data_IF_705006193988
#
_entry.id   IF_705006193988
#
_cell.length_a   1.000
_cell.length_b   1.000
_cell.length_c   1.000
_cell.angle_alpha   90.00
_cell.angle_beta   90.00
_cell.angle_gamma   90.00
#
_symmetry.space_group_name_H-M   'P 1'
#
loop_
_entity.id
_entity.type
_entity.pdbx_description
1 polymer ?
#
# COMPACT_ATOMS: atom_id res chain seq x y z
N UNK A 1 -8.92 5.33 20.43
CA UNK A 1 -8.27 5.57 19.30
C UNK A 1 -7.35 4.74 18.94
N UNK A 2 -7.70 3.68 18.09
CA UNK A 2 -6.62 2.28 18.06
C UNK A 2 -5.57 2.77 16.33
N UNK A 3 -4.29 3.00 17.16
CA UNK A 3 -3.18 2.90 16.24
C UNK A 3 -3.66 1.93 14.66
N UNK A 4 -3.75 2.23 14.08
CA UNK A 4 -4.25 1.62 12.23
C UNK A 4 -2.55 1.70 12.08
N UNK A 5 -2.40 0.16 12.02
CA UNK A 5 -1.17 -0.02 11.44
C UNK A 5 -1.47 0.11 9.69
N UNK A 6 -1.03 1.24 9.43
CA UNK A 6 -0.71 2.18 8.11
C UNK A 6 0.35 1.49 7.55
N UNK A 7 0.50 0.66 6.88
CA UNK A 7 2.13 0.18 5.55
C UNK A 7 2.14 1.49 4.57
N UNK A 8 2.83 1.89 4.78
CA UNK A 8 3.09 3.25 3.47
C UNK A 8 3.20 2.55 2.10
N UNK A 9 2.76 3.26 1.23
CA UNK A 9 2.92 2.47 -0.28
C UNK A 9 4.58 2.17 -0.44
N UNK A 10 4.78 1.26 -1.04
CA UNK A 10 6.02 0.56 -1.52
C UNK A 10 6.51 1.09 -2.61
N UNK A 11 6.28 2.49 -3.03
CA UNK A 11 6.41 2.80 -4.57
C UNK A 11 6.31 4.03 -4.77
N UNK A 12 7.48 4.97 -4.53
CA UNK A 12 7.41 6.44 -4.88
C UNK A 12 7.81 6.76 -6.42
N UNK A 13 7.39 7.43 -6.83
CA UNK A 13 7.31 7.21 -8.71
C UNK A 13 8.89 9.03 -8.57
N UNK A 14 9.62 8.63 -9.15
CA UNK A 14 10.20 10.25 -9.74
C UNK A 14 10.30 10.54 -10.65
N UNK A 15 10.33 11.66 -11.37
CA UNK A 15 10.63 12.66 -12.50
C UNK A 15 10.93 11.56 -13.91
N UNK A 16 11.81 11.12 -13.27
CA UNK A 16 12.54 10.09 -14.12
C UNK A 16 11.78 8.40 -14.62
N UNK A 17 11.02 8.42 -13.44
CA UNK A 17 10.34 6.98 -14.21
C UNK A 17 9.18 7.74 -14.77
N UNK A 18 8.41 8.61 -14.54
CA UNK A 18 7.61 9.44 -16.01
C UNK A 18 8.08 9.69 -17.08
N UNK A 19 8.80 10.10 -17.48
CA UNK A 19 9.87 10.52 -18.24
C UNK A 19 10.11 9.11 -19.57
N UNK A 20 10.59 8.21 -18.60
CA UNK A 20 10.18 6.73 -19.22
C UNK A 20 9.01 6.40 -19.77
N UNK A 21 8.17 6.46 -18.80
CA UNK A 21 6.61 5.91 -18.99
C UNK A 21 6.25 6.58 -20.43
N UNK A 22 6.47 8.24 -20.46
CA UNK A 22 6.02 8.69 -21.17
C UNK A 22 6.80 8.47 -22.83
N UNK A 23 8.49 8.23 -22.43
CA UNK A 23 9.24 8.21 -24.12
C UNK A 23 8.29 7.09 -24.49
N UNK A 24 8.26 5.96 -23.89
CA UNK A 24 7.95 4.40 -24.17
C UNK A 24 6.33 4.62 -24.66
N UNK A 25 5.54 5.72 -24.79
CA UNK A 25 4.10 5.96 -24.86
C UNK A 25 4.65 7.35 -26.25
N UNK A 26 5.51 7.67 -26.39
CA UNK A 26 5.87 8.63 -27.66
C UNK A 26 6.04 8.17 -28.86
N UNK A 27 6.45 6.38 -28.34
CA UNK A 27 7.14 5.27 -29.34
C UNK A 27 5.76 4.71 -30.28
N UNK A 28 4.37 4.87 -29.89
CA UNK A 28 3.02 4.65 -30.30
C UNK A 28 2.34 5.71 -30.23
N UNK A 29 2.02 6.91 -29.51
CA UNK A 29 1.10 7.91 -29.50
C UNK A 29 2.17 8.97 -30.12
N UNK A 30 1.50 9.23 -31.52
CA UNK A 30 2.14 10.93 -32.30
C UNK A 30 2.40 11.65 -31.31
N UNK A 31 0.92 11.99 -30.71
CA UNK A 31 0.32 13.53 -30.21
C UNK A 31 1.57 13.65 -29.08
N UNK A 32 1.83 12.56 -28.45
CA UNK A 32 3.19 12.39 -26.88
C UNK A 32 4.02 12.36 -28.12
N UNK A 33 4.76 11.83 -29.02
CA UNK A 33 5.98 12.43 -29.39
C UNK A 33 6.37 13.84 -30.23
N UNK A 34 4.91 14.75 -30.42
CA UNK A 34 5.08 16.18 -30.64
C UNK A 34 5.39 16.62 -29.68
N UNK A 35 5.24 16.21 -28.51
CA UNK A 35 5.41 17.46 -27.43
C UNK A 35 6.21 16.46 -26.37
N UNK A 36 7.03 15.61 -26.58
CA UNK A 36 7.60 14.76 -25.46
C UNK A 36 8.59 16.21 -24.54
N UNK A 37 9.41 16.28 -25.79
CA UNK A 37 10.40 17.76 -25.20
C UNK A 37 9.77 18.75 -23.94
N UNK A 38 8.39 19.05 -24.32
CA UNK A 38 7.78 19.68 -23.20
C UNK A 38 7.53 18.99 -22.02
N UNK A 39 7.09 17.83 -22.30
CA UNK A 39 6.53 16.93 -20.56
C UNK A 39 7.89 16.33 -20.22
N UNK A 40 9.12 16.60 -20.28
CA UNK A 40 10.48 16.57 -19.50
C UNK A 40 10.39 17.48 -18.35
N UNK A 41 11.05 17.10 -17.21
CA UNK A 41 11.78 18.39 -16.44
C UNK A 41 10.74 18.57 -15.67
N UNK A 42 9.98 19.71 -15.40
CA UNK A 42 9.75 20.01 -14.64
C UNK A 42 7.50 19.38 -14.72
N UNK A 43 7.35 19.56 -16.15
CA UNK A 43 6.40 18.91 -16.26
C UNK A 43 6.23 17.15 -15.47
N UNK A 44 7.03 16.51 -16.35
CA UNK A 44 7.02 15.08 -15.47
C UNK A 44 7.29 14.94 -13.98
N UNK A 45 8.02 15.68 -13.18
CA UNK A 45 8.35 16.43 -12.00
C UNK A 45 7.15 16.19 -10.86
N UNK A 46 5.97 17.11 -12.05
CA UNK A 46 4.23 17.44 -11.34
C UNK A 46 3.94 15.96 -11.42
N UNK A 47 3.76 15.17 -12.48
CA UNK A 47 3.28 14.30 -12.70
C UNK A 47 3.57 13.23 -11.83
N UNK A 48 4.95 13.32 -11.46
CA UNK A 48 5.45 12.25 -10.75
C UNK A 48 4.82 12.34 -9.25
N UNK A 49 4.70 13.80 -8.88
CA UNK A 49 4.05 14.19 -7.60
C UNK A 49 2.30 13.86 -7.40
N UNK A 50 1.89 13.89 -8.93
CA UNK A 50 0.60 13.44 -8.84
C UNK A 50 0.18 11.73 -8.27
N UNK A 51 1.42 11.13 -9.52
CA UNK A 51 1.48 10.14 -8.94
C UNK A 51 1.41 9.44 -7.65
N UNK A 52 2.38 9.78 -7.17
CA UNK A 52 2.60 9.61 -5.70
C UNK A 52 1.58 9.80 -4.59
N UNK A 53 0.87 10.74 -5.28
CA UNK A 53 -0.50 11.06 -3.86
C UNK A 53 -1.37 10.13 -4.53
N UNK A 54 -1.57 9.84 -5.75
CA UNK A 54 -2.65 8.86 -6.06
C UNK A 54 -2.20 7.51 -5.62
N UNK A 55 -0.75 7.14 -5.65
CA UNK A 55 -0.18 5.94 -5.33
C UNK A 55 0.21 5.59 -3.66
N UNK A 56 -1.00 6.62 -2.66
CA UNK A 56 -0.55 6.85 -1.43
C UNK A 56 -1.34 5.26 -0.75
N UNK A 57 -1.44 4.45 -1.14
CA UNK A 57 -2.29 2.75 -0.85
C UNK A 57 -1.71 2.49 0.34
N UNK A 58 -2.50 1.87 1.52
CA UNK A 58 -2.25 1.49 2.22
C UNK A 58 -2.17 -0.51 1.92
N UNK A 59 -1.30 -0.43 2.14
CA UNK A 59 -0.89 -2.21 1.88
C UNK A 59 -1.96 -2.98 2.75
N UNK A 60 -1.75 -2.31 4.07
CA UNK A 60 -3.01 -2.90 5.19
C UNK A 60 -3.95 -3.41 4.07
N UNK A 61 -4.85 -2.58 3.36
CA UNK A 61 -5.73 -2.90 2.88
C UNK A 61 -6.21 -3.78 1.26
N UNK A 62 -5.42 -3.84 1.28
CA UNK A 62 -4.60 -4.62 -0.22
C UNK A 62 -4.47 -5.54 0.82
N UNK A 63 -3.74 -6.23 1.66
CA UNK A 63 -3.52 -7.23 2.04
C UNK A 63 -4.53 -7.47 3.12
N UNK A 64 -5.79 -7.13 3.45
CA UNK A 64 -6.58 -7.36 4.29
C UNK A 64 -7.75 -7.81 3.16
N UNK A 65 -7.98 -6.45 1.98
CA UNK A 65 -9.13 -7.37 0.86
C UNK A 65 -8.55 -9.03 0.67
N UNK A 66 -7.65 -9.64 0.46
CA UNK A 66 -6.77 -11.17 0.19
C UNK A 66 -6.75 -11.66 1.08
N UNK A 67 -7.01 -11.07 2.50
CA UNK A 67 -7.55 -12.45 3.22
C UNK A 67 -8.53 -11.97 3.72
N UNK A 68 -9.59 -11.35 3.38
CA UNK A 68 -10.99 -11.03 3.28
C UNK A 68 -11.74 -12.53 2.35
N UNK A 69 -10.97 -13.45 1.60
CA UNK A 69 -11.26 -14.20 0.39
C UNK A 69 -11.08 -15.25 0.78
N UNK A 70 -9.94 -15.61 1.68
CA UNK A 70 -9.52 -16.98 2.69
C UNK A 70 -11.29 -17.60 3.67
N UNK A 71 -11.60 -19.36 3.07
CA UNK A 71 -12.57 -19.21 3.81
C UNK A 71 -12.47 -18.81 5.56
N UNK A 72 -11.14 -19.29 6.11
CA UNK A 72 -11.12 -19.55 7.26
C UNK A 72 -10.84 -17.59 8.44
N UNK A 73 -10.70 -17.01 7.39
CA UNK A 73 -11.24 -15.14 7.86
C UNK A 73 -12.12 -14.99 7.66
N UNK A 74 -13.07 -15.22 6.35
CA UNK A 74 -14.25 -15.21 5.87
C UNK A 74 -15.39 -15.33 7.27
N UNK A 75 -15.21 -16.95 7.46
CA UNK A 75 -15.79 -17.59 8.70
C UNK A 75 -15.68 -16.89 10.16
N UNK A 76 -14.04 -16.42 10.47
CA UNK A 76 -14.16 -16.13 11.71
C UNK A 76 -14.74 -14.51 11.69
N UNK A 77 -14.71 -13.54 10.76
CA UNK A 77 -15.50 -12.49 10.40
C UNK A 77 -16.63 -12.47 10.80
N UNK A 78 -17.20 -13.56 10.26
CA UNK A 78 -18.77 -14.06 10.06
C UNK A 78 -19.66 -14.43 11.56
N UNK A 79 -18.06 -14.93 12.59
CA UNK A 79 -18.91 -15.36 13.77
C UNK A 79 -18.28 -14.62 14.44
N UNK A 80 -17.40 -13.05 14.13
CA UNK A 80 -17.22 -12.17 15.12
C UNK A 80 -18.61 -10.99 15.38
N UNK A 81 -19.17 -10.74 14.58
CA UNK A 81 -20.17 -10.16 13.80
C UNK A 81 -21.58 -10.72 14.44
N UNK A 82 -21.79 -11.87 14.77
CA UNK A 82 -22.76 -12.42 15.62
C UNK A 82 -22.56 -12.37 16.91
N UNK A 83 -20.89 -12.41 17.84
CA UNK A 83 -20.61 -12.46 19.33
C UNK A 83 -19.92 -11.40 19.82
N UNK A 84 -20.38 -10.54 20.62
CA UNK A 84 -20.19 -9.51 21.58
C UNK A 84 -18.44 -10.05 22.41
N UNK A 85 -17.92 -10.92 22.65
CA UNK A 85 -16.91 -10.99 23.05
C UNK A 85 -16.29 -12.78 23.06
N UNK A 86 -14.73 -13.20 23.23
CA UNK A 86 -14.03 -12.41 22.38
C UNK A 86 -13.81 -12.10 20.90
N UNK A 87 -12.51 -12.03 20.67
CA UNK A 87 -12.21 -11.36 19.02
C UNK A 87 -11.73 -12.83 19.05
N UNK A 88 -11.94 -13.39 17.40
CA UNK A 88 -11.93 -14.59 16.58
C UNK A 88 -10.38 -14.67 16.16
N UNK A 89 -9.65 -15.07 16.74
CA UNK A 89 -8.09 -15.41 16.05
C UNK A 89 -8.17 -16.20 14.81
N UNK A 90 -7.21 -16.14 14.27
CA UNK A 90 -6.93 -16.75 12.94
C UNK A 90 -5.65 -16.65 12.65
N UNK A 91 -5.31 -18.21 12.60
CA UNK A 91 -3.59 -17.87 12.51
C UNK A 91 -3.27 -18.30 10.63
N UNK A 92 -2.56 -17.80 9.75
CA UNK A 92 -2.20 -17.88 8.34
C UNK A 92 -0.96 -18.41 7.75
N UNK A 93 -0.72 -19.24 7.73
CA UNK A 93 0.57 -19.92 7.24
C UNK A 93 0.52 -18.96 5.83
N UNK A 94 2.10 -19.72 5.34
CA UNK A 94 2.38 -19.02 3.92
C UNK A 94 1.12 -19.06 2.69
N UNK A 95 1.25 -17.60 2.63
CA UNK A 95 0.50 -17.39 1.09
C UNK A 95 0.94 -16.05 0.27
N UNK A 96 0.47 -16.43 -1.05
CA UNK A 96 0.66 -14.76 -1.58
C UNK A 96 -0.65 -14.38 -1.83
N UNK A 97 -0.26 -12.69 -2.04
CA UNK A 97 -1.09 -11.53 -2.36
C UNK A 97 -1.35 -11.22 -3.70
N UNK A 98 -1.56 -10.85 -4.51
CA UNK A 98 -1.23 -10.20 -5.65
C UNK A 98 -2.54 -9.40 -6.12
N UNK A 99 -1.97 -8.25 -6.24
CA UNK A 99 -3.61 -7.14 -6.59
C UNK A 99 -2.43 -6.40 -8.00
N UNK A 100 -3.59 -6.37 -9.18
CA UNK A 100 -3.04 -5.60 -10.18
C UNK A 100 -4.50 -4.16 -9.92
N UNK A 101 -3.32 -3.37 -10.24
CA UNK A 101 -4.21 -1.97 -10.39
C UNK A 101 -4.27 -1.00 -12.28
N UNK A 102 -4.95 -0.19 -12.24
CA UNK A 102 -4.88 0.55 -13.84
C UNK A 102 -4.63 2.01 -12.50
N UNK A 103 -3.77 2.73 -13.10
CA UNK A 103 -3.37 4.42 -12.82
C UNK A 103 -3.48 4.82 -13.83
N UNK A 104 -4.18 5.63 -13.91
CA UNK A 104 -4.31 6.56 -15.19
C UNK A 104 -4.15 8.24 -15.22
N UNK A 105 -3.03 8.88 -15.93
CA UNK A 105 -2.87 9.93 -16.04
C UNK A 105 -2.79 10.90 -16.97
N UNK A 106 -4.10 11.56 -16.77
CA UNK A 106 -4.90 12.46 -17.84
C UNK A 106 -3.96 13.80 -17.38
N UNK A 107 -3.55 14.17 -19.23
CA UNK A 107 -2.61 15.61 -18.99
C UNK A 107 -2.81 16.43 -20.79
N UNK A 108 -2.89 17.32 -20.16
CA UNK A 108 -2.79 18.43 -21.07
C UNK A 108 -1.81 19.21 -21.66
N UNK A 109 -1.62 19.66 -22.85
CA UNK A 109 -0.66 20.85 -23.14
C UNK A 109 -1.68 21.91 -24.17
N UNK A 110 -1.17 23.08 -23.67
CA UNK A 110 -1.92 24.70 -24.44
C UNK A 110 -3.63 24.49 -24.39
N UNK A 111 -3.81 23.17 -23.52
CA UNK A 111 -5.63 22.84 -23.64
C UNK A 111 -6.03 22.03 -24.53
N UNK A 112 -5.08 21.41 -25.31
CA UNK A 112 -5.05 20.27 -25.86
C UNK A 112 -4.58 19.30 -25.19
N UNK A 113 -6.33 18.20 -25.07
CA UNK A 113 -5.94 16.85 -24.15
C UNK A 113 -4.77 16.06 -24.81
N UNK A 114 -3.72 15.05 -24.27
CA UNK A 114 -3.13 14.20 -24.74
C UNK A 114 -3.56 12.89 -24.06
N UNK A 115 -3.23 12.05 -25.38
CA UNK A 115 -3.70 10.55 -24.95
C UNK A 115 -3.43 10.11 -23.17
N UNK A 116 -4.33 8.95 -22.45
CA UNK A 116 -3.94 9.38 -21.18
C UNK A 116 -2.81 8.69 -21.02
N UNK A 117 -2.03 8.71 -19.86
CA UNK A 117 -0.86 7.17 -19.41
C UNK A 117 -1.77 6.60 -18.63
N UNK A 118 -1.59 5.41 -19.57
CA UNK A 118 -2.06 4.21 -19.01
C UNK A 118 -0.87 3.45 -17.87
N UNK A 119 -0.86 3.62 -16.56
CA UNK A 119 0.30 2.77 -16.19
C UNK A 119 -0.80 1.27 -15.20
N UNK A 120 0.24 0.45 -15.00
CA UNK A 120 -0.75 -0.60 -14.26
C UNK A 120 0.56 -0.90 -12.88
N UNK A 121 -0.17 -0.99 -11.59
CA UNK A 121 0.53 -1.30 -10.86
C UNK A 121 -0.05 -2.56 -10.36
N UNK A 122 1.57 -3.50 -9.82
CA UNK A 122 0.97 -4.60 -9.58
C UNK A 122 2.07 -4.69 -8.23
N UNK A 123 1.04 -5.19 -7.10
CA UNK A 123 1.94 -5.32 -5.82
C UNK A 123 1.53 -7.03 -5.49
N UNK A 124 2.84 -7.83 -5.22
CA UNK A 124 2.75 -8.98 -5.05
C UNK A 124 3.45 -9.08 -3.79
N UNK A 125 2.57 -9.77 -2.63
CA UNK A 125 2.98 -10.11 -1.21
C UNK A 125 2.91 -11.11 -0.91
N UNK A 126 4.45 -11.88 -0.46
CA UNK A 126 4.76 -12.99 -0.06
C UNK A 126 4.76 -12.99 1.30
N UNK A 127 3.73 -13.93 1.59
CA UNK A 127 3.55 -13.54 3.58
C UNK A 127 3.91 -15.13 4.15
N UNK A 128 4.77 -15.30 4.78
CA UNK A 128 5.43 -16.56 5.43
C UNK A 128 4.22 -16.77 6.65
N UNK A 129 3.60 -15.83 7.77
CA UNK A 129 2.66 -15.94 8.43
C UNK A 129 2.26 -14.74 8.48
N UNK A 130 0.93 -14.79 9.50
CA UNK A 130 0.41 -13.41 9.87
C UNK A 130 -1.34 -14.45 11.14
N UNK A 131 -1.21 -13.38 11.90
CA UNK A 131 -2.37 -13.69 13.12
C UNK A 131 -3.12 -12.44 12.65
N UNK A 132 -4.55 -12.60 12.40
CA UNK A 132 -5.42 -12.07 12.35
C UNK A 132 -6.42 -11.96 13.16
N UNK A 133 -6.94 -10.74 13.84
CA UNK A 133 -8.20 -10.78 14.49
C UNK A 133 -9.58 -10.37 14.00
N UNK A 134 -10.61 -11.04 14.70
CA UNK A 134 -12.08 -10.82 13.34
C UNK A 134 -12.20 -10.21 14.99
N UNK A 135 -13.34 -8.99 14.74
CA UNK A 135 -13.85 -8.21 15.90
C UNK A 135 -14.85 -7.39 14.92
N UNK A 136 -15.89 -7.42 15.51
CA UNK A 136 -17.47 -6.59 14.56
C UNK A 136 -17.40 -7.14 13.43
N UNK A 137 -17.52 -7.97 12.96
CA UNK A 137 -17.19 -8.14 11.27
C UNK A 137 -16.03 -7.18 10.42
N UNK A 138 -15.10 -6.90 11.03
CA UNK A 138 -14.05 -6.41 10.52
C UNK A 138 -12.81 -6.96 10.70
N UNK A 139 -11.84 -6.97 10.09
CA UNK A 139 -10.01 -7.72 10.27
C UNK A 139 -9.44 -6.52 10.94
N UNK A 140 -9.02 -6.85 11.65
CA UNK A 140 -8.07 -6.58 12.79
C UNK A 140 -6.48 -7.45 12.46
N UNK A 141 -5.64 -6.72 12.02
CA UNK A 141 -4.08 -7.25 12.16
C UNK A 141 -3.51 -7.26 13.44
N UNK A 142 -3.44 -8.59 14.34
CA UNK A 142 -2.64 -8.93 14.96
C UNK A 142 -1.31 -8.90 15.08
N UNK A 143 -0.28 -9.68 13.85
CA UNK A 143 1.01 -9.78 14.20
C UNK A 143 1.13 -9.94 12.25
N UNK A 144 1.95 -9.34 11.37
CA UNK A 144 2.63 -9.79 10.60
C UNK A 144 4.38 -10.28 11.33
N UNK A 145 4.27 -11.77 10.85
CA UNK A 145 5.42 -12.61 10.88
C UNK A 145 6.57 -11.87 9.66
N UNK A 146 6.99 -12.77 8.55
CA UNK A 146 7.74 -12.34 7.81
C UNK A 146 6.73 -11.94 6.50
N UNK A 147 7.14 -11.03 5.59
CA UNK A 147 6.45 -10.99 4.73
C UNK A 147 7.18 -9.76 3.89
N UNK A 148 7.24 -10.44 2.47
CA UNK A 148 8.26 -8.95 1.16
C UNK A 148 7.10 -9.15 0.46
N UNK A 149 6.56 -7.67 0.03
CA UNK A 149 6.42 -6.82 -0.90
C UNK A 149 7.09 -5.99 -1.70
N UNK A 150 6.65 -6.65 -3.04
CA UNK A 150 7.03 -6.34 -4.09
C UNK A 150 6.17 -5.35 -4.81
N UNK A 151 6.46 -4.01 -5.14
CA UNK A 151 5.35 -3.71 -6.17
C UNK A 151 6.00 -3.07 -7.59
N UNK A 152 5.31 -3.17 -8.49
CA UNK A 152 6.17 -2.35 -10.18
C UNK A 152 5.06 -1.66 -10.43
N UNK A 153 4.98 -0.90 -11.25
CA UNK A 153 5.04 0.28 -12.19
C UNK A 153 5.50 -0.65 -13.33
N UNK A 154 4.38 0.00 -14.43
CA UNK A 154 4.27 -0.96 -15.52
C UNK A 154 3.51 0.61 -16.90
N UNK A 155 4.13 0.22 -17.90
CA UNK A 155 3.57 1.25 -18.74
C UNK A 155 3.38 0.05 -20.03
N UNK A 156 2.36 -0.53 -19.88
CA UNK A 156 1.46 -1.92 -21.16
C UNK A 156 2.94 -2.73 -20.85
N UNK A 157 3.57 -3.36 -21.46
CA UNK A 157 4.67 -4.31 -21.08
C UNK A 157 6.06 -4.01 -20.13
N UNK A 158 6.24 -2.63 -20.46
CA UNK A 158 7.54 -1.85 -20.03
C UNK A 158 7.67 -1.88 -18.39
N UNK A 159 8.47 -2.13 -17.53
CA UNK A 159 8.93 -2.21 -16.77
C UNK A 159 9.15 -0.73 -16.50
N UNK A 160 8.28 0.14 -15.52
CA UNK A 160 8.69 1.58 -15.46
C UNK A 160 9.44 1.69 -14.19
N UNK A 161 9.53 1.08 -12.90
CA UNK A 161 9.87 0.96 -12.11
C UNK A 161 9.75 -0.19 -11.12
N UNK A 162 10.31 -0.83 -10.25
CA UNK A 162 9.86 -1.78 -9.14
C UNK A 162 11.00 -1.37 -7.71
N UNK A 163 9.99 -1.53 -6.62
CA UNK A 163 10.57 -1.48 -5.47
C UNK A 163 10.23 -2.92 -4.59
N UNK A 164 11.03 -3.24 -3.58
CA UNK A 164 10.78 -4.33 -2.82
C UNK A 164 11.28 -4.09 -1.60
N UNK A 165 9.78 -4.44 -0.91
CA UNK A 165 10.46 -4.35 0.66
C UNK A 165 10.14 -5.32 1.48
N UNK A 166 10.85 -5.88 2.64
CA UNK A 166 10.68 -6.74 4.02
C UNK A 166 9.87 -6.05 4.67
N UNK A 167 9.06 -6.53 5.08
CA UNK A 167 8.06 -6.14 6.77
C UNK A 167 8.58 -7.58 7.55
N UNK A 168 8.93 -7.15 8.72
CA UNK A 168 9.37 -7.90 9.88
C UNK A 168 8.45 -7.53 10.93
N UNK A 169 7.11 -8.08 11.27
CA UNK A 169 6.63 -7.85 12.53
C UNK A 169 7.15 -8.75 13.35
N UNK A 170 7.07 -8.22 15.01
CA UNK A 170 6.94 -9.10 16.24
C UNK A 170 5.82 -9.50 16.73
N UNK A 171 5.21 -10.87 16.69
CA UNK A 171 3.87 -11.04 17.41
C UNK A 171 3.66 -10.31 18.70
N UNK A 172 2.66 -8.91 18.55
CA UNK A 172 1.92 -8.67 19.18
C UNK A 172 0.32 -9.05 19.41
N UNK A 173 0.13 -9.49 20.90
CA UNK A 173 -1.09 -9.40 21.10
C UNK A 173 -2.33 -8.48 21.39
N UNK A 174 -2.79 -7.86 20.66
CA UNK A 174 -3.28 -6.54 20.50
C UNK A 174 -4.33 -6.54 21.92
N UNK A 175 -5.10 -7.42 22.15
CA UNK A 175 -6.09 -7.81 23.51
C UNK A 175 -5.19 -8.42 24.85
N UNK A 176 -3.97 -8.39 25.00
CA UNK A 176 -3.42 -8.43 26.08
C UNK A 176 -3.03 -7.00 26.28
N UNK A 177 -4.29 -6.31 27.35
CA UNK A 177 -3.31 -4.85 28.00
C UNK A 177 -2.15 -5.54 28.37
N UNK A 178 -1.02 -4.50 28.43
CA UNK A 178 -0.01 -4.34 29.39
C UNK A 178 -0.20 -3.95 30.41
N UNK A 179 0.00 -4.28 32.12
CA UNK A 179 0.40 -3.93 33.42
C UNK A 179 0.46 -2.63 33.16
N UNK A 180 -0.38 -1.54 33.23
CA UNK A 180 0.39 0.22 33.08
C UNK A 180 1.50 0.11 34.12
N UNK A 181 2.54 0.63 33.54
CA UNK A 181 3.93 0.77 34.31
C UNK A 181 3.23 1.71 35.84
N UNK A 182 3.34 1.15 36.68
CA UNK A 182 3.46 2.36 37.89
C UNK A 182 4.05 3.48 37.65
N UNK A 183 3.06 4.39 38.03
CA UNK A 183 3.72 6.04 37.76
C UNK A 183 4.81 6.32 38.54
N UNK A 184 5.48 6.38 37.93
CA UNK A 184 6.80 6.97 38.03
C UNK A 184 6.34 8.84 38.58
N UNK A 185 5.85 9.42 39.23
CA UNK A 185 5.73 10.63 39.78
C UNK A 185 7.26 11.35 39.99
N UNK A 186 7.48 12.01 38.57
CA UNK A 186 8.50 12.93 38.58
C UNK A 186 8.34 14.01 39.05
N UNK A 187 9.07 14.12 40.49
CA UNK A 187 9.35 15.17 41.58
C UNK A 187 10.22 16.21 40.83
N UNK A 188 9.62 17.20 39.99
CA UNK A 188 10.77 18.30 39.30
C UNK A 188 11.00 19.15 40.08
N UNK A 189 12.58 19.64 40.98
CA UNK A 189 12.63 20.61 41.96
C UNK A 189 13.14 21.56 40.97
N UNK A 190 12.42 22.96 41.33
CA UNK A 190 13.37 24.28 39.98
C UNK A 190 13.42 25.07 41.56
N UNK A 191 14.56 25.55 41.66
CA UNK A 191 15.69 26.05 42.47
C UNK A 191 15.30 27.53 41.55
N UNK A 192 15.17 28.83 42.42
CA UNK A 192 15.05 30.18 41.59
C UNK A 192 16.21 30.85 41.58
#
# INVERSE_FOLDING_TARGET
MHDAVRLSAPIEVTRDDVERALFEQSTDELAVARVFDRLRGAAAKRAAEALNHALEVDIFEVLAQGWARLPAVRSAVQRSALMEVPPALVNLGRHNIASTSRVVLDSSVAQSALPPLTLTLEIVADVLSATLAAREGRIELVALGEASVVARLKYKSVLVKEHATGVSGVLRDPFKRQPSAPDRQASVDIQI
#
